data_IF_839914792900
#
_entry.id   IF_839914792900
#
_cell.length_a   1.000
_cell.length_b   1.000
_cell.length_c   1.000
_cell.angle_alpha   90.00
_cell.angle_beta   90.00
_cell.angle_gamma   90.00
#
_symmetry.space_group_name_H-M   'P 1'
#
loop_
_entity.id
_entity.type
_entity.pdbx_description
1 polymer ?
#
# COMPACT_ATOMS: atom_id res chain seq x y z
N UNK A 1 8.63 -0.72 -30.86
CA UNK A 1 8.93 -1.82 -29.76
C UNK A 1 8.11 -1.86 -28.71
N UNK A 2 7.83 -3.29 -28.10
CA UNK A 2 6.85 -3.93 -27.32
C UNK A 2 7.80 -3.07 -25.81
N UNK A 3 6.54 -2.48 -24.99
CA UNK A 3 6.72 -2.03 -23.94
C UNK A 3 7.78 -2.75 -22.95
N UNK A 4 7.60 -4.55 -23.01
CA UNK A 4 8.64 -4.99 -22.43
C UNK A 4 10.26 -5.17 -22.51
N UNK A 5 10.37 -4.69 -24.13
CA UNK A 5 11.57 -4.44 -23.76
C UNK A 5 12.40 -3.30 -23.64
N UNK A 6 12.02 -2.25 -22.83
CA UNK A 6 12.62 -1.19 -22.45
C UNK A 6 12.98 -1.39 -20.77
N UNK A 7 14.78 -0.78 -20.87
CA UNK A 7 15.57 -0.85 -19.70
C UNK A 7 15.41 0.13 -18.70
N UNK A 8 15.52 0.23 -17.96
CA UNK A 8 15.94 2.29 -17.01
C UNK A 8 17.02 2.61 -17.41
N UNK A 9 17.85 1.78 -17.25
CA UNK A 9 19.55 2.15 -17.85
C UNK A 9 19.79 2.45 -18.79
N UNK A 10 19.20 2.04 -20.35
CA UNK A 10 18.98 2.50 -21.54
C UNK A 10 18.32 3.50 -21.83
N UNK A 11 17.16 4.13 -20.90
CA UNK A 11 16.64 5.26 -20.68
C UNK A 11 17.69 6.21 -20.02
N UNK A 12 18.05 6.12 -19.00
CA UNK A 12 19.20 6.91 -18.52
C UNK A 12 20.23 7.41 -19.23
N UNK A 13 21.00 6.35 -20.50
CA UNK A 13 21.97 6.60 -20.97
C UNK A 13 21.62 7.04 -22.09
N UNK A 14 20.51 6.88 -22.46
CA UNK A 14 19.80 7.29 -24.52
C UNK A 14 19.24 8.44 -24.11
N UNK A 15 18.34 9.14 -23.21
CA UNK A 15 18.01 10.32 -22.62
C UNK A 15 18.91 11.37 -22.01
N UNK A 16 19.81 11.16 -21.56
CA UNK A 16 20.62 11.88 -20.33
C UNK A 16 20.20 12.34 -18.95
N UNK A 17 19.09 11.13 -18.73
CA UNK A 17 18.39 11.59 -17.33
C UNK A 17 18.49 11.23 -16.26
N UNK A 18 18.49 12.01 -15.09
CA UNK A 18 18.94 11.39 -13.66
C UNK A 18 17.94 11.16 -13.50
N UNK A 19 18.24 9.75 -12.96
CA UNK A 19 16.66 9.09 -11.95
C UNK A 19 17.17 9.78 -10.56
N UNK A 20 15.77 10.66 -10.27
CA UNK A 20 15.64 11.51 -8.75
C UNK A 20 14.94 10.38 -8.03
N UNK A 21 15.35 9.90 -6.97
CA UNK A 21 14.47 8.94 -6.30
C UNK A 21 14.45 9.48 -4.76
N UNK A 22 12.69 9.71 -4.63
CA UNK A 22 12.17 10.51 -3.77
C UNK A 22 11.51 9.55 -2.69
N UNK A 23 12.14 9.10 -1.90
CA UNK A 23 11.69 8.24 -0.57
C UNK A 23 10.57 9.55 0.50
N UNK A 24 9.75 8.62 0.56
CA UNK A 24 8.68 8.77 1.11
C UNK A 24 7.90 10.23 0.96
N UNK A 25 6.88 10.03 -0.05
CA UNK A 25 6.46 10.85 -0.85
C UNK A 25 5.12 11.20 -0.18
N UNK A 26 5.28 10.82 1.28
CA UNK A 26 3.84 11.22 1.85
C UNK A 26 4.51 11.26 3.61
N UNK A 27 5.73 11.89 3.49
CA UNK A 27 6.76 11.63 4.89
C UNK A 27 6.16 13.52 5.02
N UNK A 28 5.71 14.09 4.61
CA UNK A 28 5.33 15.65 5.23
C UNK A 28 3.78 15.74 5.53
N UNK A 29 3.17 13.98 5.02
CA UNK A 29 1.85 14.54 4.99
C UNK A 29 1.22 13.54 6.63
N UNK A 30 0.53 14.33 7.60
CA UNK A 30 0.52 14.08 8.95
C UNK A 30 -0.59 12.44 8.45
N UNK A 31 -0.65 11.53 9.64
CA UNK A 31 -1.32 10.60 9.92
C UNK A 31 -2.69 11.22 9.71
N UNK A 32 -3.84 10.43 8.82
CA UNK A 32 -4.73 10.80 9.13
C UNK A 32 -6.05 10.07 9.93
N UNK A 33 -6.45 10.32 10.77
CA UNK A 33 -7.30 9.75 11.61
C UNK A 33 -8.36 8.83 10.77
N UNK A 34 -8.74 7.83 11.15
CA UNK A 34 -9.84 6.81 10.70
C UNK A 34 -11.23 7.17 11.05
N UNK A 35 -11.99 6.93 10.33
CA UNK A 35 -13.65 7.00 10.94
C UNK A 35 -13.96 6.43 11.72
N UNK A 36 -14.99 7.04 12.58
CA UNK A 36 -15.80 6.43 14.09
C UNK A 36 -16.43 4.86 12.90
N UNK A 37 -17.16 4.72 11.95
CA UNK A 37 -17.68 4.07 11.23
C UNK A 37 -16.17 2.34 11.33
N UNK A 38 -15.91 3.09 11.08
CA UNK A 38 -14.13 2.30 10.53
C UNK A 38 -13.69 1.32 12.27
N UNK A 39 -13.79 2.94 12.82
CA UNK A 39 -13.50 2.14 14.59
C UNK A 39 -14.20 0.93 15.17
N UNK A 40 -15.37 1.67 15.27
CA UNK A 40 -16.44 0.41 15.64
C UNK A 40 -16.36 -1.01 14.61
N UNK A 41 -16.27 -0.86 13.47
CA UNK A 41 -16.40 -2.09 12.81
C UNK A 41 -15.45 -2.98 13.02
N UNK A 42 -14.11 -2.41 13.30
CA UNK A 42 -13.26 -2.81 14.17
C UNK A 42 -13.10 -3.34 15.15
N UNK A 43 -13.20 -3.01 15.92
CA UNK A 43 -13.86 -2.82 17.28
C UNK A 43 -14.22 -4.25 17.72
N UNK A 44 -15.71 -4.83 16.70
CA UNK A 44 -16.01 -5.56 17.11
C UNK A 44 -15.56 -7.29 16.06
N UNK A 45 -15.20 -6.59 15.09
CA UNK A 45 -15.02 -7.82 14.35
C UNK A 45 -13.19 -8.33 14.14
N UNK A 46 -12.66 -7.70 15.06
CA UNK A 46 -10.69 -8.10 15.57
C UNK A 46 -11.26 -9.13 15.97
N UNK A 47 -12.13 -9.57 17.41
CA UNK A 47 -12.02 -10.34 18.45
C UNK A 47 -12.34 -11.69 17.88
N UNK A 48 -13.49 -11.17 16.54
CA UNK A 48 -13.99 -12.51 16.04
C UNK A 48 -13.32 -13.30 15.09
N UNK A 49 -12.88 -12.31 14.39
CA UNK A 49 -11.97 -12.81 13.29
C UNK A 49 -10.55 -13.75 13.84
N UNK A 50 -10.03 -13.44 15.00
CA UNK A 50 -9.43 -14.05 15.56
C UNK A 50 -9.97 -15.42 16.70
N UNK A 51 -10.64 -15.29 17.08
CA UNK A 51 -11.51 -16.47 17.44
C UNK A 51 -11.93 -17.55 16.50
N UNK A 52 -12.23 -17.07 15.74
CA UNK A 52 -12.72 -17.97 14.00
C UNK A 52 -10.91 -18.39 13.74
N UNK A 53 -10.36 -17.83 13.54
CA UNK A 53 -8.55 -17.70 13.55
C UNK A 53 -8.78 -18.81 12.01
N UNK A 54 -9.58 -18.19 10.47
CA UNK A 54 -9.27 -18.89 9.64
C UNK A 54 -8.45 -17.26 8.57
N UNK A 55 -8.11 -17.72 7.38
CA UNK A 55 -7.16 -16.74 6.97
C UNK A 55 -8.82 -15.63 6.09
N UNK A 56 -10.13 -16.68 5.58
CA UNK A 56 -10.88 -15.93 5.09
C UNK A 56 -11.32 -14.79 6.30
N UNK A 57 -11.69 -15.11 7.36
CA UNK A 57 -12.55 -14.17 8.41
C UNK A 57 -11.43 -13.11 8.43
N UNK A 58 -10.18 -13.24 8.67
CA UNK A 58 -9.12 -12.20 8.72
C UNK A 58 -9.23 -11.07 7.31
N UNK A 59 -9.18 -12.28 6.28
CA UNK A 59 -9.70 -11.46 4.84
C UNK A 59 -10.90 -10.73 4.72
N UNK A 60 -11.94 -10.84 5.73
CA UNK A 60 -13.16 -10.47 5.14
C UNK A 60 -13.49 -9.06 6.76
N UNK A 61 -12.75 -9.29 7.79
CA UNK A 61 -13.26 -8.91 9.16
C UNK A 61 -12.06 -7.58 9.05
N UNK A 62 -10.88 -7.43 8.95
CA UNK A 62 -9.93 -6.76 9.26
C UNK A 62 -9.07 -6.57 8.40
N UNK A 63 -8.98 -7.03 6.99
CA UNK A 63 -8.14 -6.12 5.56
C UNK A 63 -9.19 -6.05 4.68
#
# INVERSE_FOLDING_TARGET
MPYSQFRLEQIKSEFGITLSEQFGLFAEIPEATYSQFLSETLEYNIPLALAINSDKSRSEMIV
#
